data_IF_233798392344
#
_entry.id   IF_233798392344
#
_cell.length_a   1.000
_cell.length_b   1.000
_cell.length_c   1.000
_cell.angle_alpha   90.00
_cell.angle_beta   90.00
_cell.angle_gamma   90.00
#
_symmetry.space_group_name_H-M   'P 1'
#
loop_
_entity.id
_entity.type
_entity.pdbx_description
1 polymer ?
#
# COMPACT_ATOMS: atom_id res chain seq x y z
N UNK A 1 -16.58 -27.10 -9.07
CA UNK A 1 -16.53 -27.67 -7.63
C UNK A 1 -16.51 -26.78 -6.11
N UNK A 2 -17.16 -27.36 -5.67
CA UNK A 2 -17.46 -26.16 -4.44
C UNK A 2 -16.62 -27.24 -3.19
N UNK A 3 -15.46 -26.67 -3.34
CA UNK A 3 -14.71 -26.54 -2.36
C UNK A 3 -14.46 -25.28 -1.24
N UNK A 4 -15.73 -25.92 -0.19
CA UNK A 4 -16.31 -24.92 0.93
C UNK A 4 -15.00 -25.21 1.85
N UNK A 5 -14.09 -24.61 2.19
CA UNK A 5 -13.54 -25.05 3.31
C UNK A 5 -14.58 -25.05 4.76
N UNK A 6 -14.41 -25.78 5.68
CA UNK A 6 -15.44 -25.26 7.01
C UNK A 6 -14.63 -24.61 7.56
N UNK A 7 -14.55 -23.51 8.63
CA UNK A 7 -14.36 -23.01 9.57
C UNK A 7 -13.49 -24.15 10.34
N UNK A 8 -13.74 -24.76 10.39
CA UNK A 8 -12.97 -26.02 11.36
C UNK A 8 -11.26 -26.23 10.33
N UNK A 9 -11.42 -26.78 8.87
CA UNK A 9 -10.26 -26.63 8.02
C UNK A 9 -9.80 -25.59 8.01
N UNK A 10 -10.27 -24.42 8.33
CA UNK A 10 -9.35 -22.80 8.09
C UNK A 10 -8.81 -22.96 9.60
N UNK A 11 -9.21 -23.02 11.15
CA UNK A 11 -9.10 -22.93 11.60
C UNK A 11 -7.18 -24.45 12.09
N UNK A 12 -7.70 -25.28 11.21
CA UNK A 12 -6.76 -26.57 11.86
C UNK A 12 -5.70 -26.24 11.13
N UNK A 13 -5.58 -25.32 9.10
CA UNK A 13 -4.87 -24.91 8.75
C UNK A 13 -3.67 -23.89 9.57
N UNK A 14 -4.87 -22.80 10.41
CA UNK A 14 -4.06 -21.80 10.44
C UNK A 14 -3.04 -22.65 12.33
N UNK A 15 -3.45 -23.15 12.89
CA UNK A 15 -2.85 -23.96 13.89
C UNK A 15 -1.56 -24.56 13.24
N UNK A 16 -1.66 -25.56 12.08
CA UNK A 16 -0.36 -26.28 11.32
C UNK A 16 0.30 -25.12 10.45
N UNK A 17 0.45 -23.75 10.60
CA UNK A 17 0.89 -22.77 10.04
C UNK A 17 1.54 -22.07 11.25
N UNK A 18 1.09 -21.85 11.96
CA UNK A 18 1.79 -21.19 13.48
C UNK A 18 2.34 -22.59 14.51
N UNK A 19 2.37 -23.59 14.05
CA UNK A 19 3.49 -24.42 14.85
C UNK A 19 4.54 -24.57 14.11
N UNK A 20 4.41 -24.31 12.29
CA UNK A 20 5.38 -24.73 11.47
C UNK A 20 6.53 -22.92 11.92
N UNK A 21 5.90 -21.99 11.52
CA UNK A 21 6.53 -20.63 12.15
C UNK A 21 7.16 -20.93 13.18
N UNK A 22 6.28 -21.24 14.35
CA UNK A 22 7.72 -21.79 15.79
C UNK A 22 8.41 -22.27 15.37
N UNK A 23 8.25 -23.23 14.35
CA UNK A 23 9.88 -24.46 14.18
C UNK A 23 10.99 -23.73 13.92
N UNK A 24 10.43 -22.66 12.76
CA UNK A 24 11.28 -21.98 11.64
C UNK A 24 12.23 -21.04 12.79
N UNK A 25 11.32 -20.20 13.60
CA UNK A 25 11.74 -19.24 14.48
C UNK A 25 12.82 -19.59 15.50
N UNK A 26 12.13 -21.05 16.29
CA UNK A 26 13.67 -22.01 16.93
C UNK A 26 14.50 -22.15 16.14
N UNK A 27 14.63 -22.55 15.06
CA UNK A 27 15.75 -22.87 14.23
C UNK A 27 16.29 -22.16 13.96
N UNK A 28 15.80 -20.56 13.46
CA UNK A 28 16.74 -19.39 13.48
C UNK A 28 17.56 -19.06 14.57
N UNK A 29 16.95 -19.53 15.70
CA UNK A 29 17.96 -19.10 17.25
C UNK A 29 18.87 -20.08 17.20
N UNK A 30 18.57 -21.28 16.73
CA UNK A 30 19.83 -22.44 16.84
C UNK A 30 20.59 -22.27 15.74
N UNK A 31 20.60 -22.00 14.45
CA UNK A 31 21.11 -21.57 13.41
C UNK A 31 22.55 -19.82 13.88
N UNK A 32 21.58 -18.98 14.56
CA UNK A 32 22.14 -18.04 14.58
C UNK A 32 23.32 -18.45 15.69
N UNK A 33 23.06 -19.46 16.61
CA UNK A 33 24.18 -19.46 17.94
C UNK A 33 25.34 -21.00 17.50
N UNK A 34 24.64 -21.71 16.57
CA UNK A 34 25.57 -22.64 16.26
C UNK A 34 26.04 -22.51 14.19
N UNK A 35 25.64 -21.65 13.75
CA UNK A 35 26.66 -21.23 12.26
C UNK A 35 27.66 -21.00 12.46
N UNK A 36 28.82 -21.00 11.31
CA UNK A 36 29.77 -20.75 11.07
C UNK A 36 29.12 -19.44 10.14
N UNK A 37 30.09 -18.01 10.03
CA UNK A 37 29.68 -16.70 9.68
C UNK A 37 29.50 -17.04 7.85
N UNK A 38 29.97 -18.02 7.22
CA UNK A 38 29.91 -17.96 5.93
C UNK A 38 28.90 -18.75 5.85
N UNK A 39 28.39 -19.64 6.25
CA UNK A 39 26.78 -20.60 6.18
C UNK A 39 25.60 -20.13 7.01
N UNK A 40 25.92 -19.03 8.10
CA UNK A 40 25.02 -18.53 8.78
C UNK A 40 24.85 -17.51 7.99
N UNK A 41 24.53 -16.83 7.09
CA UNK A 41 23.94 -15.87 6.76
C UNK A 41 23.12 -15.98 5.69
N UNK A 42 23.13 -17.10 5.06
CA UNK A 42 22.14 -17.51 3.62
C UNK A 42 21.37 -17.94 4.13
N UNK A 43 21.48 -18.86 5.07
CA UNK A 43 20.32 -20.13 5.77
C UNK A 43 19.50 -19.08 6.74
N UNK A 44 20.12 -18.28 7.53
CA UNK A 44 19.29 -17.09 8.06
C UNK A 44 18.22 -16.60 7.23
N UNK A 45 18.72 -16.24 6.17
CA UNK A 45 18.14 -15.28 4.80
C UNK A 45 16.30 -16.25 4.57
N UNK A 46 17.24 -17.47 4.36
CA UNK A 46 16.43 -18.34 3.80
C UNK A 46 15.03 -18.70 5.08
N UNK A 47 15.51 -18.74 6.35
CA UNK A 47 14.54 -19.39 7.26
C UNK A 47 13.87 -17.72 7.87
N UNK A 48 14.84 -16.96 7.63
CA UNK A 48 13.91 -15.58 8.12
C UNK A 48 12.57 -15.26 6.94
N UNK A 49 12.85 -15.09 5.41
CA UNK A 49 11.70 -15.54 4.96
C UNK A 49 11.21 -16.34 4.37
N UNK A 50 11.12 -17.60 5.41
CA UNK A 50 9.71 -18.22 5.42
C UNK A 50 9.66 -18.15 6.86
N UNK A 51 9.61 -17.52 7.74
CA UNK A 51 9.10 -17.24 8.66
C UNK A 51 8.42 -16.11 8.53
N UNK A 52 8.27 -14.75 7.39
CA UNK A 52 7.80 -13.72 7.69
C UNK A 52 6.84 -14.64 5.82
N UNK A 53 6.91 -15.33 4.90
CA UNK A 53 5.58 -16.11 4.43
C UNK A 53 4.78 -16.71 5.05
N UNK A 54 5.28 -17.49 6.49
CA UNK A 54 3.95 -18.05 7.29
C UNK A 54 3.29 -16.05 8.12
N UNK A 55 3.91 -15.59 8.21
CA UNK A 55 3.50 -14.48 8.90
C UNK A 55 1.96 -13.72 8.00
N UNK A 56 2.50 -13.90 6.79
CA UNK A 56 1.55 -13.22 5.48
C UNK A 56 0.29 -14.24 5.68
N UNK A 57 0.53 -15.21 5.33
CA UNK A 57 -0.44 -16.29 5.34
C UNK A 57 -1.15 -16.34 6.03
N UNK A 58 -0.85 -16.05 7.30
CA UNK A 58 -1.68 -15.94 8.73
C UNK A 58 -2.61 -14.91 8.86
N UNK A 59 -2.22 -13.45 8.27
CA UNK A 59 -2.53 -12.31 8.36
C UNK A 59 -3.64 -12.47 7.17
N UNK A 60 -3.45 -12.73 6.02
CA UNK A 60 -4.57 -13.39 5.23
C UNK A 60 -5.79 -14.53 5.00
N UNK A 61 -5.02 -15.17 5.76
CA UNK A 61 -5.91 -16.71 5.36
C UNK A 61 -7.31 -16.79 6.08
N UNK A 62 -7.98 -15.75 6.84
CA UNK A 62 -9.16 -15.35 7.03
C UNK A 62 -9.75 -14.07 5.68
N UNK A 63 -9.30 -13.52 4.62
CA UNK A 63 -9.76 -12.78 3.97
C UNK A 63 -10.32 -13.48 2.82
N UNK A 64 -11.22 -13.39 2.78
CA UNK A 64 -12.22 -13.26 1.68
C UNK A 64 -11.66 -13.46 0.01
N UNK A 65 -11.73 -14.32 -0.75
CA UNK A 65 -11.24 -13.97 -2.17
C UNK A 65 -11.60 -12.47 -2.99
N UNK A 66 -11.17 -11.81 -3.95
CA UNK A 66 -11.33 -11.17 -4.49
C UNK A 66 -11.80 -10.94 -5.52
N UNK A 67 -12.62 -10.42 -6.71
CA UNK A 67 -13.04 -10.44 -7.83
C UNK A 67 -13.28 -8.92 -8.20
N UNK A 68 -11.65 -8.55 -8.84
CA UNK A 68 -11.13 -7.28 -9.07
C UNK A 68 -11.50 -6.72 -10.23
N UNK A 69 -11.88 -5.61 -10.94
CA UNK A 69 -12.26 -5.16 -12.12
C UNK A 69 -11.01 -4.39 -12.73
N UNK A 70 -10.08 -4.46 -13.65
CA UNK A 70 -9.33 -4.11 -14.49
C UNK A 70 -9.89 -3.57 -15.59
N UNK A 71 -9.42 -2.04 -15.93
CA UNK A 71 -9.24 -1.65 -17.29
C UNK A 71 -8.93 -0.20 -17.67
N UNK A 72 -9.35 0.18 -19.12
CA UNK A 72 -8.99 1.78 -19.07
C UNK A 72 -10.09 2.24 -18.16
N UNK A 73 -9.86 3.92 -17.94
CA UNK A 73 -10.70 4.91 -17.43
C UNK A 73 -11.75 4.73 -18.37
N UNK A 74 -12.96 4.82 -17.88
CA UNK A 74 -14.84 5.27 -18.61
C UNK A 74 -14.80 3.78 -19.10
N UNK A 75 -14.03 2.94 -19.51
CA UNK A 75 -15.00 1.72 -20.14
C UNK A 75 -16.02 1.13 -19.27
N UNK A 76 -16.58 1.66 -18.31
CA UNK A 76 -17.99 0.76 -17.62
C UNK A 76 -17.70 0.01 -16.73
N UNK A 77 -16.40 0.57 -16.17
CA UNK A 77 -16.25 -0.52 -14.28
C UNK A 77 -17.10 -0.61 -13.66
N UNK A 78 -17.33 0.82 -12.77
CA UNK A 78 -18.19 1.37 -12.09
C UNK A 78 -19.77 0.92 -12.16
N UNK A 79 -19.97 1.24 -13.76
CA UNK A 79 -21.58 0.42 -14.45
C UNK A 79 -21.54 -1.04 -14.20
N UNK A 80 -20.86 -2.19 -14.61
CA UNK A 80 -20.67 -3.14 -14.35
C UNK A 80 -20.95 -3.30 -12.63
N UNK A 81 -20.05 -3.09 -11.99
CA UNK A 81 -20.16 -2.95 -10.83
C UNK A 81 -21.37 -2.59 -10.01
N UNK A 82 -22.12 -1.59 -10.49
CA UNK A 82 -23.58 -1.32 -10.26
C UNK A 82 -24.45 -2.34 -10.57
N UNK A 83 -24.32 -3.14 -11.58
CA UNK A 83 -25.22 -4.56 -12.41
C UNK A 83 -24.69 -5.43 -11.10
N UNK A 84 -23.67 -5.95 -10.63
CA UNK A 84 -23.10 -6.79 -9.91
C UNK A 84 -24.04 -6.79 -8.46
N UNK A 85 -23.96 -5.39 -8.14
CA UNK A 85 -24.29 -4.93 -6.57
C UNK A 85 -25.62 -4.46 -6.96
N UNK A 86 -26.21 -4.79 -7.56
CA UNK A 86 -28.18 -3.97 -7.60
C UNK A 86 -28.64 -5.17 -8.36
N UNK A 87 -29.78 -5.62 -8.00
CA UNK A 87 -31.20 -5.59 -8.58
C UNK A 87 -32.46 -4.98 -9.00
N UNK A 88 -33.47 -5.63 -9.20
CA UNK A 88 -34.88 -4.98 -10.06
C UNK A 88 -35.60 -4.02 -8.82
N UNK A 89 -35.57 -4.84 -7.74
CA UNK A 89 -35.67 -4.12 -6.21
C UNK A 89 -34.39 -3.48 -4.98
N UNK A 90 -33.22 -3.67 -4.96
CA UNK A 90 -32.58 -3.36 -4.59
C UNK A 90 -31.11 -2.64 -5.25
N UNK A 91 -31.36 -0.90 -5.38
CA UNK A 91 -30.54 0.09 -5.94
C UNK A 91 -29.10 -0.17 -5.39
N UNK A 92 -27.80 0.10 -6.43
CA UNK A 92 -27.08 0.06 -5.95
C UNK A 92 -26.89 1.36 -5.15
N UNK A 93 -26.75 1.54 -3.73
CA UNK A 93 -26.73 2.17 -2.81
C UNK A 93 -25.75 1.91 -1.75
N UNK A 94 -24.92 3.11 -1.20
CA UNK A 94 -24.70 2.62 0.15
C UNK A 94 -25.27 3.40 1.47
N UNK A 95 -25.16 2.59 2.56
CA UNK A 95 -25.95 2.87 3.61
C UNK A 95 -24.99 3.82 4.62
N UNK A 96 -25.55 5.15 5.24
CA UNK A 96 -24.96 5.18 6.31
C UNK A 96 -26.35 5.83 7.49
N UNK A 97 -26.23 4.64 8.50
CA UNK A 97 -27.39 5.02 9.66
C UNK A 97 -28.76 4.51 8.55
N UNK A 98 -29.80 5.42 8.75
CA UNK A 98 -31.31 5.08 7.78
C UNK A 98 -31.19 6.01 6.58
N UNK A 99 -29.42 6.43 5.97
CA UNK A 99 -29.65 7.66 5.19
C UNK A 99 -28.80 6.63 3.61
N UNK A 100 -29.38 6.48 2.51
CA UNK A 100 -29.14 5.84 1.06
C UNK A 100 -28.65 6.77 0.30
N UNK A 101 -27.38 6.67 0.03
CA UNK A 101 -26.86 7.23 -1.16
C UNK A 101 -26.51 6.44 -2.58
N UNK A 102 -27.21 6.79 -3.50
CA UNK A 102 -26.58 5.90 -5.10
C UNK A 102 -24.96 6.32 -4.96
N UNK A 103 -24.27 5.37 -5.27
CA UNK A 103 -22.97 5.31 -5.47
C UNK A 103 -22.56 5.75 -6.65
N UNK A 104 -23.11 5.92 -7.89
CA UNK A 104 -22.77 6.70 -9.13
C UNK A 104 -22.77 8.15 -9.37
N UNK A 105 -24.37 8.27 -7.80
CA UNK A 105 -24.33 10.04 -8.17
C UNK A 105 -23.62 10.71 -7.43
N UNK A 106 -23.81 10.65 -5.87
CA UNK A 106 -23.38 10.85 -4.85
C UNK A 106 -22.37 11.16 -4.66
N UNK A 107 -20.88 9.64 -4.83
CA UNK A 107 -19.87 8.77 -4.34
C UNK A 107 -19.12 8.92 -5.29
N UNK A 108 -19.13 8.58 -6.54
CA UNK A 108 -18.61 8.21 -7.83
C UNK A 108 -19.22 8.29 -8.93
N UNK A 109 -19.77 9.69 -9.23
CA UNK A 109 -20.50 9.90 -10.30
C UNK A 109 -19.73 10.14 -11.74
N UNK A 110 -20.26 9.39 -12.76
CA UNK A 110 -19.95 9.10 -14.31
C UNK A 110 -19.64 10.44 -14.66
N UNK A 111 -18.20 10.86 -14.83
CA UNK A 111 -17.89 12.62 -15.85
C UNK A 111 -16.66 12.56 -16.07
N UNK A 112 -16.78 13.11 -17.24
CA UNK A 112 -15.61 13.57 -17.98
C UNK A 112 -13.88 13.22 -17.65
N UNK A 113 -13.34 13.26 -16.30
CA UNK A 113 -12.66 13.03 -15.37
C UNK A 113 -12.28 12.13 -14.92
N UNK A 114 -11.33 11.19 -14.89
CA UNK A 114 -10.73 9.97 -13.75
C UNK A 114 -11.96 10.48 -12.09
N UNK A 115 -12.33 9.32 -12.41
CA UNK A 115 -13.68 9.53 -10.68
C UNK A 115 -12.91 8.70 -9.81
N UNK A 116 -12.41 7.49 -9.68
CA UNK A 116 -11.88 6.95 -8.90
C UNK A 116 -10.51 7.28 -8.76
N UNK A 117 -9.69 7.62 -7.57
CA UNK A 117 -8.63 7.66 -7.31
C UNK A 117 -8.42 6.50 -6.15
N UNK A 118 -8.72 5.74 -5.97
CA UNK A 118 -8.51 5.40 -4.76
C UNK A 118 -9.15 3.48 -5.25
N UNK A 119 -8.25 2.51 -4.48
CA UNK A 119 -8.83 0.83 -5.20
C UNK A 119 -9.87 0.88 -3.72
N UNK A 120 -11.29 0.25 -4.50
CA UNK A 120 -12.67 0.27 -3.41
C UNK A 120 -13.01 -0.94 -3.02
N UNK A 121 -13.34 -1.45 -1.89
CA UNK A 121 -13.65 -2.70 -1.90
C UNK A 121 -15.57 -2.64 -1.44
N UNK A 122 -16.14 -3.41 -2.11
CA UNK A 122 -17.18 -3.71 -1.77
C UNK A 122 -17.45 -5.34 -0.97
N UNK A 123 -17.88 -5.12 0.40
CA UNK A 123 -18.15 -6.22 1.11
C UNK A 123 -19.72 -6.09 2.09
N UNK A 124 -19.81 -7.67 2.46
CA UNK A 124 -21.00 -7.50 3.34
C UNK A 124 -20.51 -7.83 4.83
N UNK A 125 -19.52 -7.78 5.11
CA UNK A 125 -18.64 -8.75 5.88
C UNK A 125 -17.98 -7.46 7.19
N UNK A 126 -18.44 -6.12 6.30
CA UNK A 126 -18.07 -5.03 7.49
C UNK A 126 -18.77 -4.58 8.53
N UNK A 127 -18.61 -4.51 9.84
CA UNK A 127 -18.57 -4.12 11.20
C UNK A 127 -18.59 -2.86 11.61
N UNK A 128 -19.81 -1.91 11.51
CA UNK A 128 -19.72 -0.59 11.97
C UNK A 128 -18.66 -0.22 13.66
N UNK A 129 -17.58 -0.62 13.47
CA UNK A 129 -16.39 -0.26 14.17
C UNK A 129 -17.15 1.37 15.72
N UNK A 130 -17.36 2.09 14.90
CA UNK A 130 -17.30 3.69 15.09
C UNK A 130 -18.62 3.83 14.35
N UNK A 131 -19.58 4.71 15.14
CA UNK A 131 -20.54 4.95 14.16
C UNK A 131 -21.08 6.20 13.98
N UNK A 132 -20.31 7.13 14.48
CA UNK A 132 -19.71 8.50 13.08
C UNK A 132 -18.18 8.38 11.95
N UNK A 133 -17.84 7.29 12.51
CA UNK A 133 -16.28 7.29 11.56
C UNK A 133 -17.06 5.61 11.25
N UNK A 134 -18.05 5.21 9.81
CA UNK A 134 -18.46 4.18 9.20
C UNK A 134 -17.52 3.37 8.48
N UNK A 135 -16.79 4.13 8.00
CA UNK A 135 -15.98 3.86 6.43
C UNK A 135 -14.70 3.70 7.02
N UNK A 136 -14.49 2.09 7.02
CA UNK A 136 -13.13 1.93 7.27
C UNK A 136 -12.08 1.39 5.88
N UNK A 137 -11.05 1.93 6.08
CA UNK A 137 -9.99 2.10 5.20
C UNK A 137 -8.32 1.22 5.66
N UNK A 138 -7.92 0.73 4.46
CA UNK A 138 -6.49 -0.07 5.00
C UNK A 138 -5.61 1.02 4.57
N UNK A 139 -4.65 1.25 5.09
CA UNK A 139 -3.09 2.06 4.81
C UNK A 139 -2.22 1.61 4.41
N UNK A 140 -1.34 2.10 3.56
CA UNK A 140 -0.30 1.83 3.37
C UNK A 140 0.23 1.67 4.82
N UNK A 141 1.75 1.02 4.74
CA UNK A 141 2.54 1.05 5.90
C UNK A 141 4.27 1.62 5.10
N UNK A 142 5.32 1.68 5.67
CA UNK A 142 6.44 2.27 5.31
C UNK A 142 6.91 1.87 3.94
N UNK A 143 6.62 0.31 3.99
CA UNK A 143 7.28 -0.34 2.41
C UNK A 143 7.08 -0.06 1.77
N UNK A 144 5.00 0.14 1.62
CA UNK A 144 4.74 0.76 0.59
C UNK A 144 4.71 2.06 0.05
N UNK A 145 4.81 2.63 0.78
CA UNK A 145 5.16 3.86 -0.04
C UNK A 145 6.31 4.19 -0.20
N UNK A 146 7.73 3.33 0.30
CA UNK A 146 8.82 3.16 -0.54
C UNK A 146 8.81 2.73 -1.48
N UNK A 147 7.74 1.87 -1.96
CA UNK A 147 7.83 0.90 -3.45
C UNK A 147 7.11 2.48 -4.18
N UNK A 148 5.86 3.04 -3.62
CA UNK A 148 4.88 4.28 -4.70
C UNK A 148 6.40 4.77 -4.92
N UNK A 149 6.78 5.63 -3.98
CA UNK A 149 8.31 6.50 -4.50
C UNK A 149 9.44 5.74 -5.64
N UNK A 150 9.67 4.65 -5.35
CA UNK A 150 10.58 3.76 -6.49
C UNK A 150 9.67 4.00 -8.11
N UNK A 151 8.45 3.25 -7.84
CA UNK A 151 7.81 2.82 -8.99
C UNK A 151 7.41 4.53 -9.64
N UNK A 152 7.09 5.52 -9.13
CA UNK A 152 7.23 7.37 -9.39
C UNK A 152 8.57 7.28 -10.19
N UNK A 153 9.23 7.02 -10.15
CA UNK A 153 10.92 7.53 -10.18
C UNK A 153 11.24 6.61 -11.59
N UNK A 154 11.24 5.38 -11.31
CA UNK A 154 11.73 4.34 -12.27
C UNK A 154 10.65 4.35 -13.42
N UNK A 155 9.35 4.15 -12.87
CA UNK A 155 8.21 3.92 -14.43
C UNK A 155 7.69 5.66 -14.81
N UNK A 156 8.07 6.55 -14.44
CA UNK A 156 7.58 7.51 -15.17
C UNK A 156 8.55 9.30 -15.18
N UNK A 157 10.07 8.57 -14.65
CA UNK A 157 10.44 9.67 -15.28
C UNK A 157 11.80 8.73 -16.21
N UNK A 158 11.51 9.03 -17.63
CA UNK A 158 11.93 8.29 -18.85
C UNK A 158 13.53 8.82 -19.02
N UNK A 159 14.11 9.59 -18.49
CA UNK A 159 15.46 10.25 -18.85
C UNK A 159 16.51 10.89 -17.43
N UNK A 160 17.14 9.42 -16.78
CA UNK A 160 18.02 9.72 -16.07
C UNK A 160 19.48 9.58 -16.84
N UNK A 161 20.01 10.58 -16.67
CA UNK A 161 21.22 10.53 -18.14
C UNK A 161 22.92 10.04 -16.74
N UNK A 162 22.51 9.91 -15.53
CA UNK A 162 23.40 9.74 -14.81
C UNK A 162 22.87 9.20 -13.12
N UNK A 163 23.01 8.12 -12.73
CA UNK A 163 23.20 7.35 -11.12
C UNK A 163 24.25 7.97 -10.63
N UNK A 164 24.34 7.74 -8.88
CA UNK A 164 25.31 7.70 -8.08
C UNK A 164 26.83 6.30 -8.73
N UNK A 165 27.65 7.01 -8.19
CA UNK A 165 28.45 5.76 -8.95
C UNK A 165 28.81 4.66 -7.58
N UNK A 166 29.34 3.79 -7.84
CA UNK A 166 29.31 2.61 -7.27
C UNK A 166 30.11 2.94 -5.75
N UNK A 167 31.42 3.67 -5.88
CA UNK A 167 32.25 4.03 -4.99
C UNK A 167 31.54 5.27 -4.01
N UNK A 168 30.55 5.98 -4.65
CA UNK A 168 29.80 6.91 -3.60
C UNK A 168 28.67 6.02 -2.78
N UNK A 169 27.67 5.34 -4.00
CA UNK A 169 27.05 4.14 -2.77
C UNK A 169 27.45 3.69 -1.59
N UNK A 170 29.02 3.30 -2.17
CA UNK A 170 29.71 2.25 -1.11
C UNK A 170 30.02 3.13 0.55
N UNK A 171 30.30 4.38 -0.58
CA UNK A 171 30.70 5.41 0.61
C UNK A 171 29.08 5.80 1.31
N UNK A 172 28.26 6.28 1.02
CA UNK A 172 27.15 6.26 1.90
C UNK A 172 26.23 5.03 2.73
N UNK A 173 26.52 3.78 1.94
CA UNK A 173 26.40 2.50 3.27
C UNK A 173 26.87 2.47 4.02
N UNK A 174 28.07 2.62 4.36
CA UNK A 174 29.22 2.90 5.37
C UNK A 174 28.90 3.54 6.10
N UNK A 175 28.30 5.22 5.80
CA UNK A 175 28.38 5.90 6.48
C UNK A 175 27.10 5.75 8.06
N UNK A 176 26.00 4.56 7.18
CA UNK A 176 24.93 3.90 8.22
C UNK A 176 24.93 2.82 8.81
N UNK A 177 26.21 2.37 8.72
CA UNK A 177 26.93 0.73 8.67
C UNK A 177 27.88 1.06 10.03
N UNK A 178 28.01 2.43 10.49
CA UNK A 178 29.14 2.73 11.29
C UNK A 178 28.31 3.37 12.39
N UNK A 179 27.15 4.04 12.15
CA UNK A 179 26.19 4.28 13.44
C UNK A 179 25.42 3.53 13.72
N UNK A 180 26.33 2.39 15.01
CA UNK A 180 25.37 1.79 15.73
C UNK A 180 25.09 2.43 16.66
N UNK A 181 23.50 1.83 16.85
CA UNK A 181 22.65 2.09 17.44
C UNK A 181 21.96 1.29 18.11
N UNK A 182 21.07 1.16 18.91
CA UNK A 182 20.02 -0.14 19.49
C UNK A 182 19.03 0.30 18.37
N UNK A 183 18.02 -0.88 18.65
CA UNK A 183 16.90 -0.89 17.56
C UNK A 183 15.86 0.00 18.11
N UNK A 184 15.40 1.18 17.52
CA UNK A 184 14.52 1.94 17.67
C UNK A 184 13.02 1.59 17.09
N UNK A 185 12.90 1.09 16.07
CA UNK A 185 11.14 1.03 15.67
C UNK A 185 11.41 -0.02 14.95
N UNK A 186 10.05 -0.75 14.49
CA UNK A 186 9.84 -1.91 14.01
C UNK A 186 9.21 -1.70 12.56
N UNK A 187 8.75 -0.86 12.73
CA UNK A 187 7.66 -0.24 11.33
C UNK A 187 8.16 -0.23 9.84
N UNK A 188 9.23 -0.90 9.84
CA UNK A 188 10.66 -1.02 8.40
C UNK A 188 11.29 -2.06 8.98
N UNK A 189 11.23 -3.06 8.65
CA UNK A 189 12.35 -4.25 9.17
C UNK A 189 12.97 -4.83 8.07
N UNK A 190 14.08 -5.47 8.36
CA UNK A 190 14.84 -6.48 7.51
C UNK A 190 13.92 -7.03 6.47
N UNK A 191 13.08 -7.59 6.96
CA UNK A 191 12.18 -7.86 6.02
C UNK A 191 11.27 -7.22 4.90
N UNK A 192 11.25 -5.89 5.49
CA UNK A 192 10.34 -5.10 4.54
C UNK A 192 11.24 -4.94 3.12
N UNK A 193 12.89 -4.19 4.03
CA UNK A 193 13.95 -3.97 2.96
C UNK A 193 14.15 -5.31 1.90
N UNK A 194 13.94 -6.38 2.64
CA UNK A 194 14.56 -7.40 0.98
C UNK A 194 12.97 -7.54 0.57
N UNK A 195 11.88 -7.32 0.97
CA UNK A 195 10.99 -7.38 -0.05
C UNK A 195 10.94 -6.42 -1.18
N UNK A 196 11.55 -4.84 -0.47
CA UNK A 196 11.68 -3.97 -2.06
C UNK A 196 12.74 -4.44 -2.22
N UNK A 197 14.14 -5.45 -2.38
CA UNK A 197 14.52 -5.47 -3.05
C UNK A 197 14.44 -6.65 -4.15
N UNK A 198 13.47 -7.84 -3.79
CA UNK A 198 12.77 -8.35 -4.41
C UNK A 198 11.83 -7.32 -5.19
N UNK A 199 10.33 -6.79 -5.24
CA UNK A 199 10.27 -5.95 -6.01
C UNK A 199 11.03 -5.40 -6.85
N UNK A 200 11.52 -4.78 -6.47
CA UNK A 200 12.94 -3.81 -7.04
C UNK A 200 13.46 -4.94 -8.38
N UNK A 201 13.64 -5.92 -8.35
CA UNK A 201 14.67 -7.28 -9.12
C UNK A 201 13.66 -7.57 -10.41
N UNK A 202 12.71 -7.69 -9.67
CA UNK A 202 11.37 -8.30 -10.33
C UNK A 202 10.89 -7.30 -11.38
N UNK A 203 10.72 -6.28 -11.00
CA UNK A 203 9.90 -5.07 -11.76
C UNK A 203 10.55 -3.80 -12.17
N UNK A 204 11.55 -3.49 -11.52
CA UNK A 204 12.14 -2.10 -11.95
C UNK A 204 13.66 -2.20 -12.54
N UNK A 205 14.45 -3.14 -12.37
CA UNK A 205 15.95 -3.76 -12.19
C UNK A 205 15.77 -3.58 -14.06
N UNK A 206 15.15 -3.58 -14.78
CA UNK A 206 15.23 -3.39 -16.90
C UNK A 206 15.10 -1.88 -16.59
N UNK A 207 15.01 -0.56 -15.43
CA UNK A 207 14.72 0.46 -16.45
C UNK A 207 15.80 1.10 -15.24
N UNK A 208 16.42 0.45 -15.16
CA UNK A 208 17.68 1.29 -14.00
C UNK A 208 19.50 0.88 -14.25
N UNK A 209 20.27 1.66 -14.98
CA UNK A 209 21.72 1.24 -15.18
C UNK A 209 22.33 1.18 -12.84
N UNK A 210 21.54 1.60 -12.29
CA UNK A 210 21.69 1.80 -10.86
C UNK A 210 21.74 0.24 -10.33
N UNK A 211 21.21 -0.66 -11.28
CA UNK A 211 21.01 -1.74 -10.69
C UNK A 211 22.54 -2.55 -10.14
N UNK A 212 23.20 -2.79 -11.38
CA UNK A 212 24.44 -3.15 -11.01
C UNK A 212 25.36 -2.64 -9.84
N UNK A 213 25.25 -1.13 -9.45
CA UNK A 213 26.01 -0.76 -8.38
C UNK A 213 25.27 -1.04 -6.96
N UNK A 214 23.64 -1.59 -6.97
CA UNK A 214 22.95 -2.36 -5.83
C UNK A 214 22.99 -3.31 -5.83
N UNK A 215 23.54 -3.96 -6.63
CA UNK A 215 23.62 -5.58 -6.50
C UNK A 215 25.25 -6.04 -5.92
N UNK A 216 25.54 -5.17 -6.67
CA UNK A 216 27.55 -5.21 -6.26
C UNK A 216 28.00 -4.66 -5.34
N UNK A 217 27.54 -3.77 -4.29
CA UNK A 217 27.28 -3.15 -3.31
C UNK A 217 26.61 -3.81 -2.08
N UNK A 218 25.51 -4.86 -2.19
CA UNK A 218 24.87 -5.39 -1.43
C UNK A 218 23.88 -4.67 -1.08
N UNK A 219 23.56 -3.60 -1.28
CA UNK A 219 22.80 -2.36 -1.07
C UNK A 219 21.77 -2.82 0.35
N UNK A 220 20.45 -3.33 -0.36
CA UNK A 220 19.45 -3.48 0.35
C UNK A 220 20.13 -5.01 1.57
N UNK A 221 20.86 -5.74 1.10
CA UNK A 221 21.21 -6.98 2.23
C UNK A 221 21.77 -5.56 3.28
N UNK A 222 22.58 -5.18 3.23
CA UNK A 222 23.64 -4.68 4.08
C UNK A 222 22.34 -3.30 4.74
N UNK A 223 21.99 -2.59 4.10
CA UNK A 223 20.59 -1.92 4.68
C UNK A 223 19.47 -2.09 5.41
N UNK A 224 19.10 -3.65 4.98
CA UNK A 224 17.92 -4.64 5.91
C UNK A 224 19.18 -4.92 6.99
N UNK A 225 19.70 -5.06 7.29
CA UNK A 225 20.34 -5.77 8.75
C UNK A 225 20.52 -4.07 9.94
N UNK A 226 20.50 -2.68 9.24
CA UNK A 226 20.93 -1.71 10.04
C UNK A 226 19.31 -1.20 10.01
N UNK A 227 18.20 -1.25 9.26
CA UNK A 227 17.48 -0.23 9.09
C UNK A 227 16.51 -0.09 10.54
N UNK A 228 16.18 -1.09 11.38
CA UNK A 228 15.92 -0.90 12.35
C UNK A 228 16.10 -0.31 13.26
N UNK A 229 17.68 0.62 13.50
CA UNK A 229 17.65 1.27 14.40
C UNK A 229 18.02 2.65 13.67
N UNK A 230 17.28 3.06 12.70
CA UNK A 230 16.88 4.37 12.41
C UNK A 230 14.76 4.70 11.93
N UNK A 231 14.93 5.82 12.66
CA UNK A 231 13.75 6.19 12.60
C UNK A 231 13.27 6.42 11.28
N UNK A 232 11.98 7.06 11.33
CA UNK A 232 11.55 8.00 9.69
C UNK A 232 11.78 8.96 9.75
N UNK A 233 12.89 9.72 10.62
CA UNK A 233 13.32 10.83 10.18
C UNK A 233 14.77 10.91 9.70
N UNK A 234 15.60 9.37 9.69
CA UNK A 234 16.48 9.15 8.69
C UNK A 234 16.30 8.09 7.32
N UNK A 235 15.20 7.79 7.10
CA UNK A 235 14.56 6.75 5.81
C UNK A 235 14.88 7.75 4.79
N UNK A 236 14.36 8.99 4.91
CA UNK A 236 14.70 9.50 3.50
C UNK A 236 16.13 9.60 2.81
N UNK A 237 17.06 10.10 3.73
CA UNK A 237 18.39 9.96 3.72
C UNK A 237 19.17 8.75 3.61
N UNK A 238 18.84 7.60 3.76
CA UNK A 238 19.21 5.80 3.24
C UNK A 238 18.89 5.71 2.39
N UNK A 239 17.44 6.42 1.78
CA UNK A 239 16.26 5.81 0.45
C UNK A 239 17.33 6.55 -0.82
N UNK A 240 17.28 7.77 -0.21
CA UNK A 240 17.57 9.00 -1.19
C UNK A 240 18.40 8.21 -2.72
N UNK A 241 19.28 8.04 -2.22
CA UNK A 241 20.24 7.48 -3.13
C UNK A 241 19.22 5.89 -4.79
N UNK A 242 18.11 5.98 -4.08
CA UNK A 242 17.76 5.07 -5.00
C UNK A 242 16.54 5.94 -6.06
N UNK A 243 16.24 7.04 -5.90
CA UNK A 243 15.70 7.55 -6.83
C UNK A 243 16.28 9.56 -7.39
N UNK A 244 17.81 9.07 -7.17
CA UNK A 244 19.25 9.85 -7.30
C UNK A 244 19.19 11.06 -6.78
N UNK A 245 18.51 11.06 -5.41
CA UNK A 245 18.22 12.37 -4.99
C UNK A 245 17.42 13.27 -5.16
N UNK A 246 16.52 12.97 -6.00
CA UNK A 246 15.40 13.98 -6.11
C UNK A 246 14.38 14.66 -5.56
N UNK A 247 15.05 16.10 -4.98
CA UNK A 247 14.40 16.77 -4.15
C UNK A 247 13.14 16.74 -3.78
N UNK A 248 12.36 16.70 -4.78
CA UNK A 248 10.33 16.38 -4.99
C UNK A 248 10.09 15.31 -4.31
N UNK A 249 10.64 13.98 -4.80
CA UNK A 249 10.54 12.62 -4.56
C UNK A 249 10.54 12.82 -2.69
N UNK A 250 12.01 12.96 -2.72
CA UNK A 250 12.48 12.96 -1.00
C UNK A 250 11.69 14.16 -0.30
N UNK A 251 11.23 15.18 -0.48
CA UNK A 251 9.67 16.03 0.04
C UNK A 251 8.98 15.24 -0.11
N UNK A 252 8.23 14.60 -0.86
CA UNK A 252 7.07 13.69 -0.68
C UNK A 252 6.86 12.53 0.40
N UNK A 253 8.01 11.80 -0.03
CA UNK A 253 8.65 10.79 1.07
C UNK A 253 8.30 11.33 2.66
N UNK A 254 8.88 12.23 2.74
CA UNK A 254 9.40 12.82 3.99
C UNK A 254 8.10 13.18 5.01
N UNK A 255 6.85 13.74 3.55
CA UNK A 255 5.67 14.23 4.28
C UNK A 255 4.93 13.09 4.73
N UNK A 256 4.88 12.13 3.56
CA UNK A 256 3.71 10.81 3.79
C UNK A 256 4.44 10.02 5.08
N UNK A 257 5.73 9.97 5.37
CA UNK A 257 6.52 9.06 6.50
C UNK A 257 6.06 10.00 7.63
N UNK A 258 5.86 11.15 8.01
CA UNK A 258 5.30 12.31 8.82
C UNK A 258 4.09 12.33 8.80
N UNK A 259 3.49 11.59 8.34
CA UNK A 259 1.43 11.88 8.60
C UNK A 259 1.65 10.07 8.96
N UNK A 260 1.99 8.78 8.23
CA UNK A 260 2.10 7.80 9.20
C UNK A 260 2.47 8.27 10.30
N UNK A 261 3.75 8.55 10.56
CA UNK A 261 4.02 8.35 12.15
C UNK A 261 2.96 9.05 13.22
N UNK A 262 2.58 9.97 12.41
CA UNK A 262 1.31 10.43 13.04
C UNK A 262 0.10 9.76 13.99
N UNK A 263 0.17 8.89 13.03
CA UNK A 263 -0.97 8.24 12.74
C UNK A 263 -0.37 6.74 13.81
N UNK A 264 1.01 6.45 14.34
CA UNK A 264 1.30 5.39 14.95
C UNK A 264 1.39 4.18 14.00
N UNK A 265 1.30 4.44 13.09
CA UNK A 265 1.71 3.50 11.49
C UNK A 265 0.50 2.52 11.46
N UNK A 266 -0.74 3.05 12.05
CA UNK A 266 -1.51 2.06 11.95
C UNK A 266 -1.74 2.04 10.63
N UNK A 267 -2.28 0.57 10.43
CA UNK A 267 -2.98 -0.19 8.84
C UNK A 267 -3.79 0.06 8.36
N UNK A 268 -4.94 0.17 9.31
CA UNK A 268 -6.19 0.91 9.34
C UNK A 268 -7.08 1.97 10.26
N UNK A 269 -7.66 2.45 9.74
CA UNK A 269 -8.36 3.76 10.10
C UNK A 269 -9.98 3.61 9.70
N UNK A 270 -10.69 4.50 10.31
CA UNK A 270 -12.22 4.75 10.11
C UNK A 270 -12.52 5.96 9.58
N UNK A 271 -13.16 6.61 8.77
CA UNK A 271 -13.33 7.87 8.09
C UNK A 271 -15.00 8.28 8.53
N UNK A 272 -15.19 9.63 8.64
CA UNK A 272 -16.59 10.17 8.82
C UNK A 272 -17.00 10.10 7.07
N UNK A 273 -18.12 9.66 7.08
CA UNK A 273 -19.03 9.29 5.58
C UNK A 273 -18.96 10.74 4.97
N UNK A 274 -19.54 12.01 5.28
CA UNK A 274 -18.74 12.97 4.80
C UNK A 274 -17.50 13.16 3.58
N UNK A 275 -16.67 12.40 4.62
CA UNK A 275 -15.32 11.96 3.35
C UNK A 275 -15.28 11.45 1.56
N UNK A 276 -16.61 10.58 1.65
CA UNK A 276 -16.79 10.35 0.14
C UNK A 276 -17.77 11.16 -0.53
N UNK A 277 -18.50 12.03 0.22
CA UNK A 277 -19.54 12.53 -0.56
C UNK A 277 -18.60 13.45 -1.51
N UNK A 278 -19.47 13.93 -2.99
CA UNK A 278 -18.51 14.42 -4.15
C UNK A 278 -18.67 15.88 -3.71
N UNK A 279 -19.99 16.61 -3.35
CA UNK A 279 -20.22 17.77 -2.84
C UNK A 279 -19.15 18.39 -2.24
N UNK A 280 -19.01 17.48 -0.64
CA UNK A 280 -18.06 17.86 0.17
C UNK A 280 -16.66 17.40 0.06
N UNK A 281 -15.84 17.16 -1.68
CA UNK A 281 -14.93 17.01 -2.32
C UNK A 281 -14.34 15.51 -1.56
N UNK A 282 -14.76 14.71 -2.06
CA UNK A 282 -14.75 13.15 -1.95
C UNK A 282 -13.03 12.80 -2.01
N UNK A 283 -12.69 11.95 -1.17
CA UNK A 283 -11.24 11.56 -0.73
C UNK A 283 -11.03 10.60 -2.22
N UNK A 284 -12.05 9.83 -2.81
CA UNK A 284 -11.87 9.42 -3.79
C UNK A 284 -11.81 10.24 -5.46
N UNK A 285 -11.66 11.37 -5.08
CA UNK A 285 -10.96 12.51 -6.02
C UNK A 285 -9.32 12.42 -6.75
N UNK A 286 -9.47 12.33 -7.86
CA UNK A 286 -7.60 12.08 -8.23
C UNK A 286 -7.39 13.74 -8.43
N UNK A 287 -8.07 14.58 -8.20
CA UNK A 287 -7.40 15.79 -7.82
C UNK A 287 -6.83 16.13 -6.78
N UNK A 288 -7.45 15.63 -5.73
CA UNK A 288 -6.75 15.29 -4.48
C UNK A 288 -5.14 15.27 -4.37
N UNK A 289 -4.76 13.85 -5.12
CA UNK A 289 -3.05 13.73 -5.21
C UNK A 289 -2.40 14.86 -6.31
N UNK A 290 -3.59 15.28 -6.86
CA UNK A 290 -2.55 17.12 -7.67
C UNK A 290 -2.64 17.73 -7.00
N UNK A 291 -3.22 17.87 -5.47
CA UNK A 291 -3.23 19.37 -4.70
C UNK A 291 -2.28 18.97 -3.42
N UNK A 292 -1.99 18.17 -3.51
CA UNK A 292 -0.15 17.32 -2.35
C UNK A 292 0.26 19.09 -2.16
N UNK A 293 0.37 19.51 -1.05
CA UNK A 293 1.28 20.55 -0.76
C UNK A 293 1.07 21.66 -0.74
N UNK A 294 -0.24 21.85 -1.87
CA UNK A 294 -0.86 23.36 -2.52
C UNK A 294 -1.70 24.11 -1.33
N UNK A 295 -2.84 22.95 -0.92
CA UNK A 295 -3.87 23.58 -0.71
C UNK A 295 -4.49 22.20 0.40
N UNK A 296 -4.15 22.98 2.01
CA UNK A 296 -4.49 21.90 3.01
C UNK A 296 -6.00 22.47 3.60
N UNK A 297 -6.66 20.70 3.53
CA UNK A 297 -7.94 20.91 3.87
C UNK A 297 -7.69 19.18 4.68
N UNK A 298 -8.29 20.06 6.26
CA UNK A 298 -7.56 18.92 7.03
C UNK A 298 -9.32 18.07 7.46
N UNK A 299 -9.23 17.05 7.44
CA UNK A 299 -10.42 15.58 8.08
C UNK A 299 -10.00 15.60 9.42
N UNK A 300 -10.77 14.60 10.42
CA UNK A 300 -10.57 13.73 11.38
C UNK A 300 -10.75 12.38 10.85
N UNK A 301 -10.03 11.49 11.44
CA UNK A 301 -10.12 10.53 11.48
C UNK A 301 -10.04 9.39 12.61
N UNK A 302 -10.32 7.83 12.58
CA UNK A 302 -10.16 7.46 13.67
C UNK A 302 -9.47 6.23 13.57
N UNK A 303 -8.50 6.01 14.14
CA UNK A 303 -7.38 4.72 14.20
C UNK A 303 -8.02 3.84 14.55
N UNK A 304 -7.75 2.20 14.61
CA UNK A 304 -7.78 1.20 14.92
C UNK A 304 -7.97 0.93 16.60
N UNK A 305 -7.41 1.78 17.16
CA UNK A 305 -7.27 2.11 19.01
C UNK A 305 -7.96 3.14 19.30
N UNK A 306 -9.11 3.52 18.20
CA UNK A 306 -9.97 4.85 18.79
C UNK A 306 -9.53 6.04 18.84
N UNK A 307 -7.67 6.07 18.56
CA UNK A 307 -7.78 7.43 19.08
C UNK A 307 -8.04 8.24 17.44
N UNK A 308 -8.70 9.64 17.78
CA UNK A 308 -9.05 10.94 17.09
C UNK A 308 -7.97 11.56 16.12
N UNK A 309 -7.04 12.07 14.79
CA UNK A 309 -6.27 12.29 14.69
C UNK A 309 -6.75 13.25 13.33
N UNK A 310 -6.43 13.92 13.26
CA UNK A 310 -6.94 15.28 12.23
C UNK A 310 -5.40 15.47 11.28
N UNK A 311 -5.91 15.00 9.75
CA UNK A 311 -4.70 14.68 8.68
C UNK A 311 -5.21 15.41 7.52
N UNK A 312 -4.76 16.33 6.74
CA UNK A 312 -4.57 16.41 5.38
C UNK A 312 -5.34 15.78 4.42
N UNK A 313 -6.67 16.07 3.91
CA UNK A 313 -7.19 15.07 2.92
C UNK A 313 -6.39 14.49 1.79
N UNK A 314 -5.75 15.71 1.11
CA UNK A 314 -4.42 14.83 0.12
C UNK A 314 -3.96 14.03 0.68
N UNK A 315 -3.10 14.17 1.39
CA UNK A 315 -2.52 13.53 2.50
C UNK A 315 -2.98 11.88 2.28
N UNK A 316 -4.58 12.17 3.33
CA UNK A 316 -5.21 10.74 3.33
C UNK A 316 -5.29 9.76 2.07
N UNK A 317 -5.80 10.50 1.37
CA UNK A 317 -5.50 9.78 0.09
C UNK A 317 -4.81 8.87 -0.68
N UNK A 318 -3.41 9.70 -0.61
CA UNK A 318 -2.23 8.83 -0.97
C UNK A 318 -2.10 8.07 0.28
N UNK A 319 -2.39 7.67 1.06
CA UNK A 319 -2.05 6.38 2.40
C UNK A 319 -2.81 5.66 1.94
N UNK A 320 -4.24 5.99 1.58
CA UNK A 320 -5.57 4.55 1.93
C UNK A 320 -5.28 3.81 0.63
N UNK A 321 -4.58 2.40 1.11
CA UNK A 321 -4.57 1.37 0.15
C UNK A 321 -5.67 1.24 -0.74
N UNK A 322 -6.70 1.13 0.52
CA UNK A 322 -8.23 0.62 0.19
C UNK A 322 -9.36 1.17 1.11
N UNK A 323 -10.08 1.62 0.36
CA UNK A 323 -11.44 1.91 0.86
C UNK A 323 -12.72 0.98 1.06
N UNK A 324 -13.03 0.63 2.09
CA UNK A 324 -14.10 -0.36 2.45
C UNK A 324 -15.27 0.08 2.58
N UNK A 325 -16.64 -0.55 1.68
CA UNK A 325 -18.19 -0.26 1.41
C UNK A 325 -18.79 -1.73 2.23
N UNK A 326 -19.44 -1.87 2.91
CA UNK A 326 -20.82 -2.32 3.36
C UNK A 326 -21.37 -1.96 2.29
N UNK A 327 -22.02 -3.50 2.06
CA UNK A 327 -23.46 -3.19 1.29
C UNK A 327 -24.60 -4.18 1.46
N UNK A 328 -25.63 -4.68 1.37
CA UNK A 328 -26.58 -4.84 2.21
C UNK A 328 -26.25 -6.41 2.05
N UNK A 329 -26.32 -7.50 3.27
CA UNK A 329 -26.54 -8.84 3.43
C UNK A 329 -27.24 -8.80 2.53
N UNK A 330 -28.50 -9.13 2.26
CA UNK A 330 -29.95 -9.29 1.89
C UNK A 330 -29.42 -9.41 0.00
N UNK A 331 -28.52 -8.88 -0.40
CA UNK A 331 -28.11 -8.62 -1.95
C UNK A 331 -27.51 -10.58 -1.94
N UNK A 332 -26.91 -11.09 -1.13
CA UNK A 332 -26.19 -12.27 -0.93
C UNK A 332 -27.96 -13.67 -1.72
N UNK A 333 -28.87 -13.54 -1.74
CA UNK A 333 -29.54 -13.86 -2.00
C UNK A 333 -30.23 -13.74 -3.29
N UNK A 334 -29.97 -12.86 -3.90
CA UNK A 334 -29.92 -12.76 -5.22
C UNK A 334 -28.54 -12.91 -6.32
N UNK A 335 -27.46 -12.89 -5.10
CA UNK A 335 -25.96 -12.40 -5.86
C UNK A 335 -25.40 -13.60 -4.58
N UNK A 336 -25.50 -14.99 -5.09
CA UNK A 336 -24.57 -15.92 -3.78
C UNK A 336 -23.01 -15.33 -3.61
N UNK A 337 -22.59 -14.97 -4.90
CA UNK A 337 -20.84 -15.03 -5.32
C UNK A 337 -20.60 -14.21 -3.84
N UNK A 338 -21.14 -13.39 -3.20
CA UNK A 338 -20.87 -11.99 -2.57
C UNK A 338 -20.62 -12.73 -1.15
N UNK A 339 -21.29 -14.01 -0.68
CA UNK A 339 -21.07 -14.90 0.42
C UNK A 339 -20.02 -15.49 0.73
N UNK A 340 -19.06 -15.80 -0.37
CA UNK A 340 -17.57 -15.79 -0.51
C UNK A 340 -16.91 -15.06 -1.33
N UNK A 341 -16.42 -14.08 -1.61
CA UNK A 341 -16.02 -13.34 -2.73
C UNK A 341 -16.13 -11.57 -2.22
N UNK A 342 -15.67 -10.67 -2.08
CA UNK A 342 -15.90 -9.37 -2.59
C UNK A 342 -15.32 -8.87 -3.47
N UNK A 343 -15.71 -7.75 -3.95
CA UNK A 343 -15.49 -6.88 -5.22
C UNK A 343 -14.36 -5.87 -4.98
N UNK A 344 -13.38 -5.56 -5.60
CA UNK A 344 -12.88 -4.46 -5.84
C UNK A 344 -12.68 -3.71 -7.10
N UNK A 345 -13.09 -2.39 -6.88
CA UNK A 345 -13.00 -1.40 -8.21
C UNK A 345 -11.42 -0.86 -8.20
N UNK A 346 -10.39 -1.29 -9.07
CA UNK A 346 -9.58 -0.24 -9.71
C UNK A 346 -9.76 0.83 -9.67
N UNK A 347 -8.91 1.65 -9.54
CA UNK A 347 -8.35 3.16 -10.61
C UNK A 347 -8.33 2.84 -12.07
N UNK A 348 -8.78 3.42 -12.64
CA UNK A 348 -8.69 2.99 -14.34
C UNK A 348 -7.21 2.99 -14.78
N UNK A 349 -6.73 2.30 -15.25
CA UNK A 349 -4.99 1.85 -15.67
C UNK A 349 -5.40 2.88 -16.47
N UNK A 350 -4.23 4.21 -16.27
CA UNK A 350 -4.00 5.00 -17.18
C UNK A 350 -3.31 4.72 -18.12
N UNK A 351 -3.69 4.88 -19.51
CA UNK A 351 -2.96 4.68 -20.55
C UNK A 351 -1.91 5.45 -20.64
N UNK A 352 -0.81 4.91 -19.69
CA UNK A 352 0.64 5.67 -20.20
C UNK A 352 0.67 5.89 -21.66
N UNK A 353 0.02 7.62 -21.91
CA UNK A 353 0.24 8.55 -22.85
C UNK A 353 1.66 8.23 -22.85
N UNK A 354 2.36 7.89 -24.44
CA UNK A 354 3.49 8.43 -24.65
C UNK A 354 3.79 9.24 -24.61
N UNK A 355 4.17 9.89 -23.25
CA UNK A 355 5.30 11.61 -23.19
C UNK A 355 6.25 11.12 -23.85
N UNK A 356 6.37 10.45 -25.15
CA UNK A 356 7.49 10.85 -25.82
C UNK A 356 7.33 11.48 -27.16
N UNK A 357 6.71 12.45 -27.40
CA UNK A 357 5.91 13.20 -27.89
C UNK A 357 6.31 14.83 -27.51
N UNK A 358 5.87 14.71 -25.97
CA UNK A 358 6.33 16.48 -25.85
C UNK A 358 7.73 16.22 -25.13
N UNK A 359 8.87 16.63 -25.63
CA UNK A 359 10.48 16.90 -25.42
C UNK A 359 10.30 18.07 -24.19
N UNK A 360 9.52 18.08 -23.12
CA UNK A 360 9.62 19.10 -22.09
C UNK A 360 9.50 18.30 -20.72
N UNK A 361 10.83 17.92 -20.09
CA UNK A 361 10.77 17.92 -18.84
C UNK A 361 10.38 18.53 -17.94
N UNK A 362 8.77 19.48 -17.94
CA UNK A 362 8.98 21.03 -16.96
C UNK A 362 8.70 19.92 -15.83
N UNK A 363 8.71 21.32 -14.67
CA UNK A 363 8.30 20.96 -13.24
C UNK A 363 7.10 20.04 -13.06
N UNK A 364 6.24 21.03 -13.83
CA UNK A 364 4.60 20.28 -13.40
C UNK A 364 4.35 18.64 -14.08
N UNK A 365 5.48 18.13 -14.67
CA UNK A 365 5.26 16.13 -15.19
C UNK A 365 5.80 16.00 -13.90
N UNK A 366 6.76 16.34 -13.24
CA UNK A 366 7.01 15.38 -12.00
C UNK A 366 6.01 15.79 -10.82
N UNK A 367 5.12 16.75 -11.15
CA UNK A 367 3.75 16.54 -10.04
C UNK A 367 3.03 15.64 -10.54
N UNK A 368 2.24 15.27 -12.02
CA UNK A 368 1.88 14.49 -12.40
C UNK A 368 2.52 12.74 -11.85
N UNK A 369 3.65 12.39 -11.38
CA UNK A 369 3.99 11.23 -11.64
C UNK A 369 3.46 10.44 -10.24
N UNK A 370 2.81 11.32 -9.09
CA UNK A 370 2.21 10.95 -8.04
C UNK A 370 0.98 10.12 -8.32
N UNK A 371 0.36 10.32 -9.64
CA UNK A 371 -1.38 9.76 -9.77
C UNK A 371 -0.91 8.70 -10.24
#
# INVERSE_FOLDING_TARGET
MKTNYSQQDIDTLKRFIADKKALVTQTVAWAEKNLKYEQRNEVLLHLKSAANTFNKILQNIDAKPVMALFGASQVGKSYLIKNLLSTAKTPFEIRNGAEAYDFLQRINPAGGKESTGLVTRFTIQQETKYPDFPLKVRLLNAKDILILILDAFFLDLKKISSFISKRDLEAHIKRYELQTETPKQEYLSEFDILEIKDYFDNHLSKHTILFEGLVETRFFQRIAKIISQFDYTHWSAIFEVLWNKNQYLTAIFNQLMQKLHSLDYATEAYLRFDTVLREEGAILDVERIKQLGKVQRDTVIKTATGREVTIDINYLSVLIMELIFSIPPELVHAKPFLENSDLLDFPGARTRLAIEEAGIANEDNQKQMLI
#
